data_IF_935577530483
#
_entry.id   IF_935577530483
#
_cell.length_a   1.000
_cell.length_b   1.000
_cell.length_c   1.000
_cell.angle_alpha   90.00
_cell.angle_beta   90.00
_cell.angle_gamma   90.00
#
_symmetry.space_group_name_H-M   'P 1'
#
loop_
_entity.id
_entity.type
_entity.pdbx_description
1 polymer ?
#
# COMPACT_ATOMS: atom_id res chain seq x y z
N UNK A 1 -8.24 -12.29 30.66
CA UNK A 1 -8.26 -11.78 29.49
C UNK A 1 -9.59 -11.63 29.37
N UNK A 2 -9.87 -9.78 29.12
CA UNK A 2 -11.07 -9.71 28.43
C UNK A 2 -11.42 -9.83 27.05
N UNK A 3 -12.58 -10.62 26.59
CA UNK A 3 -12.43 -11.31 25.43
C UNK A 3 -12.98 -10.09 24.43
N UNK A 4 -12.26 -10.54 23.29
CA UNK A 4 -12.95 -9.00 21.82
C UNK A 4 -14.28 -8.86 21.78
N UNK A 5 -14.99 -8.01 22.36
CA UNK A 5 -16.13 -7.38 21.96
C UNK A 5 -16.59 -6.93 20.54
N UNK A 6 -17.57 -7.53 20.01
CA UNK A 6 -18.03 -6.87 18.58
C UNK A 6 -19.10 -6.18 19.14
N UNK A 7 -18.84 -4.47 18.90
CA UNK A 7 -19.92 -3.85 18.58
C UNK A 7 -20.75 -3.29 17.09
N UNK A 8 -22.00 -3.43 16.96
CA UNK A 8 -22.58 -3.69 15.65
C UNK A 8 -23.73 -2.05 15.96
N UNK A 9 -23.10 -1.44 14.33
CA UNK A 9 -24.15 -0.57 14.45
C UNK A 9 -24.47 -0.75 12.77
N UNK A 10 -25.57 -0.28 12.77
CA UNK A 10 -26.12 -0.27 10.96
C UNK A 10 -26.23 0.99 10.64
N UNK A 11 -26.24 2.69 11.05
CA UNK A 11 -26.37 3.64 11.10
C UNK A 11 -25.16 4.82 11.30
N UNK A 12 -25.05 5.66 10.88
CA UNK A 12 -23.97 6.45 11.47
C UNK A 12 -24.22 6.92 13.03
N UNK A 13 -25.41 7.34 13.39
CA UNK A 13 -25.55 7.57 14.58
C UNK A 13 -26.16 7.07 15.49
N UNK A 14 -26.32 5.76 14.81
CA UNK A 14 -25.59 4.35 16.66
C UNK A 14 -24.07 4.17 16.06
N UNK A 15 -23.56 4.43 15.37
CA UNK A 15 -21.49 4.36 15.24
C UNK A 15 -21.11 5.50 15.74
N UNK A 16 -21.91 7.07 15.96
CA UNK A 16 -21.43 7.91 16.93
C UNK A 16 -21.79 7.49 18.51
N UNK A 17 -23.21 7.00 18.59
CA UNK A 17 -22.85 6.81 20.14
C UNK A 17 -22.45 5.76 20.54
N UNK A 18 -22.07 4.43 19.76
CA UNK A 18 -21.20 3.59 20.76
C UNK A 18 -19.77 3.94 20.53
N UNK A 19 -19.08 4.55 19.52
CA UNK A 19 -17.80 5.40 19.61
C UNK A 19 -17.58 6.33 21.22
N UNK A 20 -18.72 7.65 21.08
CA UNK A 20 -19.22 7.85 22.17
C UNK A 20 -19.14 7.73 23.41
N UNK A 21 -19.68 6.39 23.70
CA UNK A 21 -19.80 5.74 24.74
C UNK A 21 -18.20 4.87 25.37
N UNK A 22 -17.59 4.71 24.20
CA UNK A 22 -16.09 3.79 24.32
C UNK A 22 -15.24 5.19 24.43
N UNK A 23 -15.59 5.89 24.05
CA UNK A 23 -14.33 7.21 23.89
C UNK A 23 -13.55 7.10 24.99
N UNK A 24 -13.98 7.16 26.69
CA UNK A 24 -12.58 7.22 27.29
C UNK A 24 -11.79 5.60 27.59
N UNK A 25 -12.28 4.77 27.09
CA UNK A 25 -11.64 3.92 26.58
C UNK A 25 -10.59 4.09 25.69
N UNK A 26 -10.85 4.54 24.74
CA UNK A 26 -10.09 4.54 23.79
C UNK A 26 -8.80 5.67 23.96
N UNK A 27 -8.93 6.62 24.92
CA UNK A 27 -8.53 7.87 25.19
C UNK A 27 -7.58 7.52 26.11
N UNK A 28 -7.39 6.39 26.73
CA UNK A 28 -6.50 5.97 27.64
C UNK A 28 -4.89 6.00 27.18
N UNK A 29 -4.16 6.18 28.09
CA UNK A 29 -2.73 5.99 27.60
C UNK A 29 -1.86 5.00 27.24
N UNK A 30 -3.43 3.88 26.60
CA UNK A 30 -2.75 2.57 26.66
C UNK A 30 -3.45 2.07 25.16
N UNK A 31 -2.60 1.53 24.17
CA UNK A 31 -2.81 0.87 23.05
C UNK A 31 -4.02 1.06 21.67
N UNK A 32 -4.84 2.20 22.53
CA UNK A 32 -6.27 2.91 21.05
C UNK A 32 -5.40 3.99 20.33
N UNK A 33 -4.30 4.12 20.19
CA UNK A 33 -3.48 5.02 19.48
C UNK A 33 -4.27 4.77 18.20
N UNK A 34 -3.89 3.86 17.80
CA UNK A 34 -4.58 3.47 15.86
C UNK A 34 -5.89 3.50 15.57
N UNK A 35 -6.41 2.74 16.51
CA UNK A 35 -7.81 3.14 16.29
C UNK A 35 -8.44 4.46 16.28
N UNK A 36 -8.00 5.56 17.42
CA UNK A 36 -8.27 7.06 17.15
C UNK A 36 -8.03 7.64 15.74
N UNK A 37 -6.76 7.03 15.46
CA UNK A 37 -6.40 7.47 14.04
C UNK A 37 -6.65 7.09 12.99
N UNK A 38 -7.43 6.04 13.07
CA UNK A 38 -8.30 5.74 11.73
C UNK A 38 -9.35 6.38 11.82
N UNK A 39 -9.94 6.39 13.10
CA UNK A 39 -11.40 6.89 13.23
C UNK A 39 -11.06 8.69 13.26
N UNK A 40 -10.25 9.43 13.16
CA UNK A 40 -9.69 10.32 13.06
C UNK A 40 -9.92 11.03 11.15
N UNK A 41 -9.27 9.72 10.82
CA UNK A 41 -9.32 9.92 8.98
C UNK A 41 -10.49 9.56 8.66
N UNK A 42 -11.64 8.80 9.51
CA UNK A 42 -12.86 8.59 8.46
C UNK A 42 -13.57 10.03 8.94
N UNK A 43 -13.54 10.08 10.01
CA UNK A 43 -14.60 11.51 10.46
C UNK A 43 -13.98 12.79 9.85
N UNK A 44 -12.37 12.98 9.28
CA UNK A 44 -12.37 14.19 8.43
C UNK A 44 -12.38 14.20 7.10
N UNK A 45 -12.41 12.80 6.22
CA UNK A 45 -12.34 12.29 4.90
C UNK A 45 -14.28 12.59 4.75
N UNK A 46 -15.11 12.15 5.90
CA UNK A 46 -16.30 11.78 5.41
C UNK A 46 -16.79 10.35 4.69
N UNK A 47 -17.62 9.20 5.32
CA UNK A 47 -18.10 8.48 5.37
C UNK A 47 -18.64 8.37 3.38
N UNK A 48 -19.76 9.27 3.50
CA UNK A 48 -20.07 9.34 2.42
C UNK A 48 -19.07 9.47 0.70
N UNK A 49 -17.98 10.38 1.44
CA UNK A 49 -16.85 10.98 0.50
C UNK A 49 -16.25 9.42 0.24
N UNK A 50 -15.66 8.93 1.47
CA UNK A 50 -14.95 7.95 1.32
C UNK A 50 -15.77 6.87 0.12
N UNK A 51 -17.10 6.25 0.72
CA UNK A 51 -17.88 5.25 -0.25
C UNK A 51 -17.92 5.47 -2.05
N UNK A 52 -18.13 7.09 -1.74
CA UNK A 52 -17.96 7.55 -3.20
C UNK A 52 -16.98 7.40 -4.28
N UNK A 53 -15.64 7.32 -3.33
CA UNK A 53 -14.58 6.76 -4.07
C UNK A 53 -14.11 5.53 -4.38
N UNK A 54 -14.65 4.65 -3.53
CA UNK A 54 -14.43 3.54 -3.85
C UNK A 54 -15.21 2.68 -4.70
N UNK A 55 -15.07 1.58 -5.57
CA UNK A 55 -15.89 0.73 -6.54
C UNK A 55 -17.12 0.61 -6.24
N UNK A 56 -18.13 0.90 -6.92
CA UNK A 56 -19.25 0.38 -6.56
C UNK A 56 -20.29 -1.08 -7.57
N UNK A 57 -19.77 -1.98 -6.64
CA UNK A 57 -20.11 -3.28 -7.30
C UNK A 57 -21.44 -3.46 -7.03
N UNK A 58 -22.68 -3.50 -8.19
CA UNK A 58 -23.80 -3.85 -7.96
C UNK A 58 -24.26 -4.93 -6.91
N UNK A 59 -24.58 -4.96 -5.75
CA UNK A 59 -25.77 -5.97 -5.45
C UNK A 59 -25.58 -5.98 -3.20
N UNK A 60 -24.25 -5.44 -3.33
CA UNK A 60 -23.53 -5.28 -1.82
C UNK A 60 -23.22 -4.61 -1.40
N UNK A 61 -23.60 -3.61 -0.15
CA UNK A 61 -23.27 -2.51 1.04
C UNK A 61 -22.46 -1.73 0.20
N UNK A 62 -21.08 -1.55 -0.93
CA UNK A 62 -20.15 -0.58 -1.21
C UNK A 62 -19.09 -1.21 -0.68
N UNK A 63 -17.87 -1.60 -1.48
CA UNK A 63 -16.82 -2.31 -0.37
C UNK A 63 -16.66 -1.93 1.26
N UNK A 64 -16.28 -2.91 2.50
CA UNK A 64 -15.72 -2.68 3.32
C UNK A 64 -14.34 -2.01 3.39
N UNK A 65 -13.62 -1.40 4.30
CA UNK A 65 -12.84 -1.01 4.66
C UNK A 65 -11.91 -1.88 5.36
N UNK A 66 -12.50 -2.95 6.36
CA UNK A 66 -11.81 -4.06 7.07
C UNK A 66 -12.68 -5.07 6.48
N UNK A 67 -11.34 -6.15 5.88
CA UNK A 67 -12.12 -7.29 4.57
C UNK A 67 -12.03 -8.56 5.80
N UNK A 68 -12.13 -10.01 5.22
CA UNK A 68 -11.59 -11.01 5.43
C UNK A 68 -10.58 -10.86 6.60
N UNK A 69 -10.95 -11.87 7.81
CA UNK A 69 -9.72 -12.12 8.73
C UNK A 69 -8.89 -10.68 8.94
N UNK A 70 -10.34 -9.45 9.86
CA UNK A 70 -9.35 -8.70 9.62
C UNK A 70 -8.64 -7.50 9.06
N UNK A 71 -8.17 -7.70 7.87
CA UNK A 71 -7.47 -7.09 7.14
C UNK A 71 -7.60 -5.74 6.70
N UNK A 72 -6.95 -4.59 6.44
CA UNK A 72 -7.15 -3.66 5.86
C UNK A 72 -7.34 -3.91 4.51
N UNK A 73 -8.71 -3.32 3.64
CA UNK A 73 -8.90 -3.52 2.37
C UNK A 73 -7.75 -2.26 1.47
N UNK A 74 -7.90 -2.49 0.19
CA UNK A 74 -7.30 -1.52 -0.37
C UNK A 74 -7.89 -0.28 -0.56
N UNK A 75 -9.06 -0.56 -0.31
CA UNK A 75 -9.28 1.26 -0.01
C UNK A 75 -8.79 1.91 1.43
N UNK A 76 -8.63 1.41 2.24
CA UNK A 76 -8.17 2.32 3.66
C UNK A 76 -6.90 2.40 3.44
N UNK A 77 -6.34 1.22 3.07
CA UNK A 77 -5.07 1.72 2.05
C UNK A 77 -4.53 3.11 1.76
N UNK A 78 -5.12 3.10 0.88
CA UNK A 78 -5.06 4.23 -0.46
C UNK A 78 -5.52 5.30 -0.17
N UNK A 79 -6.99 5.05 1.50
CA UNK A 79 -7.18 6.06 2.06
C UNK A 79 -5.69 6.93 3.00
N UNK A 80 -5.27 5.89 3.56
CA UNK A 80 -4.01 5.99 4.64
C UNK A 80 -2.90 7.05 3.47
N UNK A 81 -2.41 6.37 2.27
CA UNK A 81 -1.37 6.78 1.65
C UNK A 81 -1.48 7.74 0.64
N UNK A 82 -2.84 8.24 0.65
CA UNK A 82 -2.85 9.03 -1.13
C UNK A 82 -3.85 10.47 -0.41
N UNK A 83 -4.75 10.05 0.95
CA UNK A 83 -5.63 10.89 1.06
C UNK A 83 -7.38 10.49 0.27
N UNK A 84 -7.52 9.39 -0.57
CA UNK A 84 -8.98 8.98 -1.19
C UNK A 84 -8.84 7.24 -1.25
N UNK A 85 -10.00 7.01 -1.02
CA UNK A 85 -10.52 5.77 -0.43
C UNK A 85 -10.55 4.59 -2.37
N UNK A 86 -9.43 4.64 -2.54
CA UNK A 86 -9.88 4.06 -4.17
C UNK A 86 -9.69 2.55 -4.12
N UNK A 87 -10.52 1.52 -4.67
CA UNK A 87 -10.04 0.39 -4.90
C UNK A 87 -9.24 -0.14 -5.25
N UNK A 88 -8.16 0.46 -6.16
CA UNK A 88 -6.98 -0.09 -7.02
C UNK A 88 -6.10 0.96 -6.92
N UNK A 89 -4.57 0.06 -7.50
CA UNK A 89 -3.76 0.54 -7.77
C UNK A 89 -2.77 1.02 -8.91
N UNK A 90 -3.99 0.97 -10.04
CA UNK A 90 -3.21 1.69 -11.06
C UNK A 90 -3.91 2.98 -11.17
N UNK A 91 -3.52 3.45 -12.21
CA UNK A 91 -3.38 5.15 -12.75
C UNK A 91 -4.78 5.09 -13.28
N UNK A 92 -5.82 6.24 -13.21
CA UNK A 92 -6.84 6.63 -12.77
C UNK A 92 -7.94 5.59 -12.88
N UNK A 93 -9.17 6.41 -14.04
CA UNK A 93 -10.23 5.59 -13.56
C UNK A 93 -10.17 4.54 -15.19
N UNK A 94 -10.76 3.02 -15.04
CA UNK A 94 -10.79 2.11 -16.15
C UNK A 94 -11.71 1.62 -16.27
N UNK A 95 -13.01 1.76 -17.17
CA UNK A 95 -13.91 1.18 -17.97
C UNK A 95 -13.45 -0.23 -18.35
N UNK A 96 -14.65 -1.22 -17.33
CA UNK A 96 -14.63 -2.72 -17.77
C UNK A 96 -15.06 -2.71 -19.00
N UNK A 97 -14.10 -3.97 -20.04
CA UNK A 97 -14.03 -4.03 -21.12
C UNK A 97 -15.77 -4.53 -21.58
N UNK A 98 -16.68 -4.23 -22.80
CA UNK A 98 -18.28 -5.12 -23.27
C UNK A 98 -19.08 -3.69 -22.35
N UNK A 99 -18.35 -2.11 -21.63
CA UNK A 99 -19.18 -1.47 -21.32
C UNK A 99 -18.75 0.20 -21.94
N UNK A 100 -19.78 1.17 -22.42
CA UNK A 100 -19.36 2.05 -22.88
C UNK A 100 -18.89 3.17 -21.67
N UNK A 101 -18.20 3.87 -21.79
CA UNK A 101 -17.99 5.24 -20.67
C UNK A 101 -19.66 5.63 -20.64
N UNK A 102 -20.46 5.92 -21.74
CA UNK A 102 -21.70 6.56 -22.05
C UNK A 102 -22.92 5.29 -21.37
N UNK A 103 -22.71 4.16 -21.08
CA UNK A 103 -23.83 3.31 -20.69
C UNK A 103 -23.79 3.46 -19.35
N UNK A 104 -25.22 3.66 -18.74
CA UNK A 104 -25.95 4.06 -17.69
C UNK A 104 -25.14 2.39 -16.62
N UNK A 105 -24.84 1.23 -17.25
CA UNK A 105 -24.57 -0.23 -16.28
C UNK A 105 -23.00 -0.18 -16.25
N UNK A 106 -21.91 1.14 -17.13
CA UNK A 106 -20.48 0.56 -17.19
C UNK A 106 -20.61 -0.02 -15.37
N UNK A 107 -19.79 -0.57 -15.38
CA UNK A 107 -18.18 -0.88 -14.28
C UNK A 107 -17.27 -0.01 -14.02
N UNK A 108 -17.00 0.81 -13.67
CA UNK A 108 -15.85 1.91 -12.99
C UNK A 108 -15.16 1.58 -12.26
N UNK A 109 -13.72 0.42 -12.95
CA UNK A 109 -12.65 0.65 -11.27
C UNK A 109 -12.13 1.50 -11.19
N UNK A 110 -12.01 2.65 -9.95
CA UNK A 110 -11.36 3.59 -9.38
C UNK A 110 -9.94 3.16 -9.51
N UNK A 111 -9.24 3.98 -9.91
CA UNK A 111 -7.55 3.66 -9.88
C UNK A 111 -7.09 5.19 -9.25
N UNK A 112 -6.17 5.31 -8.60
CA UNK A 112 -5.51 6.27 -8.31
C UNK A 112 -5.10 7.72 -9.55
N UNK A 113 -5.82 8.70 -8.83
CA UNK A 113 -6.01 9.64 -9.47
C UNK A 113 -5.52 10.85 -10.25
N UNK A 114 -3.76 10.96 -9.49
CA UNK A 114 -2.93 12.08 -9.56
C UNK A 114 -1.74 11.14 -9.03
N UNK A 115 0.02 11.51 -9.02
CA UNK A 115 1.04 11.51 -8.48
C UNK A 115 0.99 11.71 -7.34
N UNK A 116 1.16 10.17 -6.09
CA UNK A 116 1.35 10.33 -4.72
C UNK A 116 2.10 11.15 -4.19
N UNK A 117 2.28 11.88 -2.55
CA UNK A 117 3.19 12.05 -2.20
C UNK A 117 4.44 10.50 -1.47
N UNK A 118 4.03 9.47 -1.44
CA UNK A 118 4.40 8.31 -1.00
C UNK A 118 3.84 7.53 -1.75
N UNK A 119 5.21 6.17 -2.33
CA UNK A 119 4.72 5.42 -2.95
C UNK A 119 3.85 4.17 -2.94
N UNK A 120 3.41 3.40 -3.40
CA UNK A 120 2.90 2.18 -2.93
C UNK A 120 4.12 0.92 -3.97
N UNK A 121 4.18 -0.38 -3.46
CA UNK A 121 4.50 -1.44 -4.01
C UNK A 121 4.19 -2.50 -3.79
N UNK A 122 3.82 -3.40 -4.54
CA UNK A 122 3.23 -4.75 -3.93
C UNK A 122 4.39 -5.97 -4.84
N UNK A 123 4.23 -6.99 -3.85
CA UNK A 123 4.02 -8.74 -4.56
C UNK A 123 3.30 -9.52 -5.14
N UNK A 124 2.28 -8.61 -5.49
CA UNK A 124 0.96 -9.52 -6.11
C UNK A 124 1.50 -8.71 -7.54
N UNK A 125 1.89 -7.43 -7.73
CA UNK A 125 2.19 -7.00 -9.13
C UNK A 125 3.47 -8.09 -9.51
N UNK A 126 4.67 -8.46 -8.69
CA UNK A 126 5.64 -9.87 -9.23
C UNK A 126 4.49 -11.13 -9.39
N UNK A 127 3.78 -11.06 -9.34
CA UNK A 127 3.04 -12.52 -9.36
C UNK A 127 1.92 -12.16 -10.22
N UNK A 128 1.60 -11.08 -10.99
CA UNK A 128 0.98 -10.23 -11.61
C UNK A 128 -0.96 -10.63 -11.85
N UNK A 129 -0.89 -10.70 -10.20
CA UNK A 129 -2.55 -10.62 -9.67
C UNK A 129 -2.75 -9.39 -10.00
N UNK A 130 -2.27 -8.28 -9.76
CA UNK A 130 -2.51 -6.41 -10.18
C UNK A 130 -1.21 -5.64 -11.16
N UNK A 131 -1.60 -4.23 -10.85
CA UNK A 131 -0.46 -3.73 -11.92
C UNK A 131 -0.90 -2.26 -11.16
N UNK A 132 0.66 -2.23 -10.29
CA UNK A 132 0.99 -1.17 -9.91
C UNK A 132 1.57 0.30 -10.90
N UNK A 133 0.37 1.61 -10.48
CA UNK A 133 0.30 2.44 -11.81
C UNK A 133 1.53 3.93 -11.77
N UNK A 134 1.99 4.08 -11.92
CA UNK A 134 3.33 5.60 -12.23
C UNK A 134 2.70 6.32 -11.36
N UNK A 135 1.60 6.51 -10.89
CA UNK A 135 1.18 7.42 -9.87
C UNK A 135 1.81 6.72 -8.14
N UNK A 136 2.01 5.55 -8.17
CA UNK A 136 2.69 5.36 -6.85
C UNK A 136 3.99 4.47 -6.93
N UNK A 137 4.31 4.06 -8.08
CA UNK A 137 5.79 3.67 -8.27
C UNK A 137 6.52 4.80 -8.47
N UNK A 138 6.31 6.41 -8.99
CA UNK A 138 6.95 7.75 -8.81
C UNK A 138 6.19 8.33 -8.25
N UNK A 139 6.26 7.87 -6.88
CA UNK A 139 6.15 9.18 -5.67
C UNK A 139 6.15 10.73 -5.99
N UNK A 140 6.12 11.44 -5.44
CA UNK A 140 6.36 12.78 -5.16
C UNK A 140 7.89 12.71 -4.31
N UNK A 141 7.62 12.04 -3.11
CA UNK A 141 8.98 11.44 -1.95
C UNK A 141 9.00 10.30 -2.32
N UNK A 142 10.56 9.53 -2.90
CA UNK A 142 11.11 8.26 -2.99
C UNK A 142 10.98 7.73 -1.60
N UNK A 143 10.03 7.16 -0.62
CA UNK A 143 9.70 6.90 -0.08
C UNK A 143 8.32 5.80 -0.37
N UNK A 144 8.20 4.40 -0.48
CA UNK A 144 7.33 3.30 -0.78
C UNK A 144 7.65 2.79 0.29
N UNK A 145 5.71 2.51 0.56
CA UNK A 145 5.04 1.47 1.44
C UNK A 145 4.89 0.06 0.22
N UNK A 146 5.55 -0.76 0.92
CA UNK A 146 5.69 -2.11 0.58
C UNK A 146 4.84 -3.06 0.98
N UNK A 147 3.73 -3.70 0.09
CA UNK A 147 2.94 -4.86 0.55
C UNK A 147 3.81 -6.33 0.24
N UNK A 148 3.99 -6.34 1.07
CA UNK A 148 4.33 -8.67 0.96
C UNK A 148 3.32 -9.09 1.77
N UNK A 149 2.24 -9.53 0.82
CA UNK A 149 1.37 -10.81 1.23
C UNK A 149 0.73 -9.73 2.17
N UNK A 150 0.39 -10.23 3.04
CA UNK A 150 0.02 -9.54 4.58
C UNK A 150 0.47 -8.58 5.29
N UNK A 151 1.66 -8.26 4.75
CA UNK A 151 2.91 -7.35 5.44
C UNK A 151 2.80 -6.02 5.05
N UNK A 152 2.86 -5.47 5.71
CA UNK A 152 3.87 -3.92 5.02
C UNK A 152 4.91 -3.77 5.85
N UNK A 153 6.01 -2.98 4.95
CA UNK A 153 7.22 -2.29 5.71
C UNK A 153 7.95 -1.26 4.58
N UNK A 154 8.08 -0.41 4.80
CA UNK A 154 8.80 0.79 4.38
C UNK A 154 10.41 0.77 3.47
N UNK A 155 10.12 1.64 2.31
CA UNK A 155 11.66 1.20 1.26
C UNK A 155 11.57 2.69 0.96
N UNK A 156 12.72 3.23 1.05
CA UNK A 156 13.22 4.80 0.78
C UNK A 156 14.95 4.88 0.18
N UNK A 157 14.57 6.17 -0.29
CA UNK A 157 16.24 6.15 -0.75
C UNK A 157 17.26 6.94 0.42
N UNK A 158 18.02 6.25 0.50
CA UNK A 158 19.50 6.39 1.36
C UNK A 158 19.88 7.75 1.45
N UNK A 159 20.18 8.68 -0.11
CA UNK A 159 20.29 9.65 0.03
C UNK A 159 19.14 10.86 0.02
N UNK A 160 19.46 11.92 1.30
CA UNK A 160 17.76 12.49 1.48
C UNK A 160 17.83 13.23 0.32
N UNK A 161 19.02 13.67 -0.74
CA UNK A 161 18.95 14.59 -1.63
C UNK A 161 18.33 14.02 -2.26
N UNK A 162 18.42 12.56 -2.89
CA UNK A 162 17.47 11.95 -3.79
C UNK A 162 16.20 11.83 -3.28
N UNK A 163 15.41 12.27 -2.40
CA UNK A 163 14.00 11.99 -1.74
C UNK A 163 13.23 12.65 -2.70
N UNK A 164 13.31 13.62 -3.42
CA UNK A 164 12.57 14.69 -4.34
C UNK A 164 13.26 14.54 -5.77
N UNK A 165 13.89 14.26 -6.02
CA UNK A 165 14.93 13.60 -7.70
C UNK A 165 14.02 12.71 -7.96
N UNK A 166 13.45 13.15 -9.03
CA UNK A 166 12.41 12.45 -10.18
C UNK A 166 13.37 11.88 -11.33
N UNK A 167 15.12 12.44 -11.42
CA UNK A 167 15.91 11.87 -11.82
C UNK A 167 16.02 10.20 -11.51
N UNK A 168 15.71 9.53 -10.67
CA UNK A 168 15.97 8.56 -9.42
C UNK A 168 15.88 7.10 -10.48
N UNK A 169 14.79 7.37 -11.26
CA UNK A 169 14.33 6.87 -12.57
C UNK A 169 15.32 6.12 -13.31
N UNK A 170 16.15 6.99 -13.94
CA UNK A 170 17.13 6.81 -14.90
C UNK A 170 19.04 6.73 -13.97
N UNK A 171 18.63 6.48 -12.68
CA UNK A 171 20.06 6.02 -12.50
C UNK A 171 20.24 4.84 -12.33
N UNK A 172 21.17 4.15 -12.99
CA UNK A 172 21.98 3.03 -13.25
C UNK A 172 22.41 2.30 -12.02
N UNK A 173 22.60 3.00 -10.86
CA UNK A 173 22.87 2.47 -9.31
C UNK A 173 22.32 3.17 -8.13
N UNK A 174 21.87 2.62 -7.23
CA UNK A 174 21.15 3.40 -6.23
C UNK A 174 21.20 2.94 -4.79
N UNK A 175 21.47 3.58 -3.78
CA UNK A 175 21.24 2.98 -2.38
C UNK A 175 19.44 3.17 -1.66
N UNK A 176 19.06 2.10 -1.08
CA UNK A 176 17.91 2.20 -0.32
C UNK A 176 18.25 1.48 0.73
N UNK A 177 17.20 2.27 1.87
CA UNK A 177 16.66 1.62 3.18
C UNK A 177 15.57 1.06 3.11
N UNK A 178 15.41 -0.50 3.95
CA UNK A 178 14.65 -1.07 4.00
C UNK A 178 14.29 -0.97 5.69
N UNK A 179 13.25 -0.88 6.27
CA UNK A 179 12.33 -1.03 7.60
C UNK A 179 11.19 -1.82 7.82
N UNK A 180 11.36 -2.71 8.53
CA UNK A 180 10.29 -2.98 8.94
C UNK A 180 9.47 -2.94 10.89
N UNK A 181 8.36 -2.07 10.71
CA UNK A 181 8.42 -1.71 12.22
C UNK A 181 7.37 -2.45 12.50
N UNK A 182 6.90 -3.52 11.56
CA UNK A 182 5.80 -4.97 12.75
C UNK A 182 6.67 -5.58 13.20
N UNK A 183 7.74 -6.53 12.42
CA UNK A 183 9.02 -6.82 12.95
C UNK A 183 10.23 -6.18 14.17
N UNK A 184 9.67 -4.69 14.47
CA UNK A 184 10.28 -4.03 15.72
C UNK A 184 11.92 -4.10 15.28
N UNK A 185 11.87 -3.81 14.09
CA UNK A 185 13.38 -4.12 13.10
C UNK A 185 13.95 -2.76 14.28
N UNK A 186 15.38 -3.00 14.73
CA UNK A 186 16.30 -1.96 15.37
C UNK A 186 17.04 -0.60 14.84
N UNK A 187 17.58 -1.36 13.52
CA UNK A 187 18.33 -0.40 12.00
C UNK A 187 17.56 -0.58 11.15
N UNK A 188 17.97 0.23 10.05
CA UNK A 188 17.53 0.10 8.77
C UNK A 188 17.94 -0.79 8.11
N UNK A 189 17.91 -1.46 7.22
CA UNK A 189 18.74 -2.50 6.11
C UNK A 189 19.01 -1.85 4.81
N UNK A 190 20.34 -1.48 4.84
CA UNK A 190 20.63 -1.03 3.57
C UNK A 190 20.79 -1.91 2.43
N UNK A 191 20.14 -1.61 1.11
CA UNK A 191 20.61 -2.19 -0.48
C UNK A 191 20.73 -1.48 -1.37
N UNK A 192 21.91 -1.98 -1.84
CA UNK A 192 22.49 -1.49 -3.27
C UNK A 192 21.86 -2.17 -4.07
N UNK A 193 21.40 -1.36 -4.76
CA UNK A 193 20.05 -1.44 -6.34
C UNK A 193 21.09 -1.43 -7.52
N UNK A 194 21.07 -1.87 -8.43
CA UNK A 194 21.76 -1.86 -10.20
C UNK A 194 20.55 -1.90 -10.53
N UNK A 195 20.08 -0.82 -11.22
CA UNK A 195 18.82 -0.89 -11.63
C UNK A 195 18.62 -1.02 -13.48
N UNK A 196 19.85 -1.46 -13.91
CA UNK A 196 20.57 -1.48 -15.50
C UNK A 196 21.08 -2.72 -15.50
N UNK A 197 21.09 -3.70 -14.56
CA UNK A 197 21.85 -4.99 -14.30
C UNK A 197 22.14 -5.43 -16.06
N UNK A 198 22.49 -6.27 -16.36
CA UNK A 198 22.69 -7.03 -17.73
C UNK A 198 22.09 -8.19 -17.41
N UNK A 199 21.40 -8.94 -18.56
CA UNK A 199 20.72 -10.32 -18.38
C UNK A 199 21.23 -11.58 -17.22
N UNK A 200 22.57 -11.07 -17.89
CA UNK A 200 23.76 -12.62 -17.67
C UNK A 200 23.95 -12.12 -15.97
N UNK A 201 23.85 -11.15 -15.36
CA UNK A 201 23.77 -10.79 -14.42
C UNK A 201 22.99 -11.22 -13.48
N UNK A 202 21.48 -11.12 -13.40
CA UNK A 202 20.15 -11.60 -13.63
C UNK A 202 20.49 -13.02 -13.17
N UNK A 203 21.03 -13.78 -13.82
CA UNK A 203 20.69 -15.23 -14.35
C UNK A 203 21.66 -15.94 -13.67
N UNK A 204 22.48 -15.93 -12.42
CA UNK A 204 23.47 -16.27 -11.76
C UNK A 204 22.18 -16.70 -10.61
N UNK A 205 21.36 -16.34 -10.11
CA UNK A 205 20.53 -17.39 -9.49
C UNK A 205 19.79 -18.27 -9.72
N UNK A 206 20.22 -19.51 -9.51
CA UNK A 206 20.25 -20.58 -9.66
C UNK A 206 18.46 -21.28 -9.45
N UNK A 207 18.15 -21.96 -10.54
CA UNK A 207 16.66 -22.57 -10.40
C UNK A 207 16.18 -22.80 -8.85
N UNK A 208 16.89 -23.05 -8.19
CA UNK A 208 16.73 -23.81 -6.23
C UNK A 208 17.01 -22.78 -5.52
N UNK A 209 17.44 -21.60 -6.04
CA UNK A 209 17.54 -20.39 -5.11
C UNK A 209 16.40 -19.56 -4.74
N UNK A 210 15.73 -19.90 -3.19
CA UNK A 210 14.40 -18.74 -3.26
C UNK A 210 15.07 -17.49 -3.18
N UNK A 211 14.23 -16.86 -4.51
CA UNK A 211 14.52 -15.32 -4.75
C UNK A 211 13.40 -14.41 -3.15
N UNK A 212 14.43 -13.53 -2.50
CA UNK A 212 13.56 -12.65 -2.00
C UNK A 212 12.38 -11.96 -2.22
N UNK A 213 11.30 -12.20 -1.80
CA UNK A 213 10.09 -11.14 -1.62
C UNK A 213 10.26 -9.91 -2.33
N UNK A 214 11.16 -8.98 -1.49
CA UNK A 214 11.53 -7.37 -1.75
C UNK A 214 12.08 -7.53 -2.98
N UNK A 215 13.06 -8.44 -3.11
CA UNK A 215 13.54 -8.62 -4.65
C UNK A 215 12.48 -8.64 -6.03
N UNK A 216 11.81 -9.50 -5.73
CA UNK A 216 10.91 -9.25 -6.97
C UNK A 216 9.76 -8.08 -6.74
N UNK A 217 9.64 -7.55 -5.67
CA UNK A 217 8.73 -6.23 -5.57
C UNK A 217 9.48 -5.17 -6.14
N UNK A 218 11.23 -5.05 -5.78
CA UNK A 218 12.16 -3.75 -6.35
C UNK A 218 11.96 -3.98 -7.98
N UNK A 219 12.02 -5.53 -8.36
CA UNK A 219 11.96 -5.75 -10.10
C UNK A 219 10.44 -5.17 -10.86
N UNK A 220 9.54 -5.02 -9.82
CA UNK A 220 8.03 -4.63 -10.67
C UNK A 220 8.35 -2.91 -10.75
N UNK A 221 9.34 -2.35 -10.37
CA UNK A 221 9.93 -1.16 -10.18
C UNK A 221 10.62 -0.47 -11.19
N UNK A 222 12.05 -1.56 -11.03
CA UNK A 222 13.26 -1.34 -12.01
C UNK A 222 13.56 -2.91 -12.80
N UNK A 223 12.64 -3.30 -13.44
CA UNK A 223 12.52 -4.65 -14.34
C UNK A 223 13.95 -5.54 -13.86
N UNK A 224 15.02 -4.89 -14.51
CA UNK A 224 16.42 -5.65 -14.62
C UNK A 224 17.37 -5.11 -13.32
N UNK A 225 16.53 -5.11 -12.04
CA UNK A 225 17.10 -5.02 -11.01
C UNK A 225 17.80 -6.14 -10.19
N UNK A 226 19.38 -5.68 -9.74
CA UNK A 226 19.56 -6.59 -9.24
C UNK A 226 19.74 -6.37 -7.77
N UNK A 227 19.82 -6.88 -6.81
CA UNK A 227 19.99 -6.22 -5.07
C UNK A 227 21.39 -7.12 -4.40
N UNK A 228 21.81 -6.00 -3.74
CA UNK A 228 22.71 -6.41 -3.00
C UNK A 228 22.26 -6.36 -1.17
N UNK A 229 22.80 -7.29 -0.63
CA UNK A 229 22.08 -7.12 0.81
C UNK A 229 22.87 -6.63 1.42
N UNK A 230 24.29 -6.09 1.21
CA UNK A 230 25.32 -5.61 2.05
C UNK A 230 26.13 -6.73 3.14
N UNK A 231 25.56 -8.11 3.23
CA UNK A 231 25.94 -8.86 4.31
C UNK A 231 25.24 -9.05 4.98
N UNK A 232 23.82 -8.60 4.68
CA UNK A 232 22.66 -9.37 5.29
C UNK A 232 22.13 -10.06 4.83
N UNK A 233 21.52 -11.44 5.99
CA UNK A 233 20.82 -12.05 5.16
C UNK A 233 19.25 -11.62 4.94
N UNK A 234 19.23 -12.15 3.39
CA UNK A 234 17.92 -11.85 2.84
C UNK A 234 16.72 -11.99 3.60
N UNK A 235 15.67 -11.22 3.34
CA UNK A 235 14.38 -11.80 3.99
C UNK A 235 13.62 -12.94 2.98
N UNK A 236 13.36 -13.87 3.18
CA UNK A 236 12.49 -14.91 2.96
C UNK A 236 10.65 -15.33 3.19
#
# INVERSE_FOLDING_TARGET
MAGLKLHVATTEEQTRQILTAHLPQFMESKDSGLVQFVVSVLLTKGVGTIKNEMDQLSGDGGSQLIGAHDYCTQEIVNLLLCGYARSNVFNGDQVLEGTSASDPDAIVLRGISAQSTVGFLSLFEAYQNLVVGSYLKQPRVNVWVVCSESHYSVLFTADPRALEDGALETRSSLDLLYYDGLANQDEEIRLTVNTLALAEQSATASHDDLIPPLDLVIRTKWPRATVDWNGVEPLL
#
